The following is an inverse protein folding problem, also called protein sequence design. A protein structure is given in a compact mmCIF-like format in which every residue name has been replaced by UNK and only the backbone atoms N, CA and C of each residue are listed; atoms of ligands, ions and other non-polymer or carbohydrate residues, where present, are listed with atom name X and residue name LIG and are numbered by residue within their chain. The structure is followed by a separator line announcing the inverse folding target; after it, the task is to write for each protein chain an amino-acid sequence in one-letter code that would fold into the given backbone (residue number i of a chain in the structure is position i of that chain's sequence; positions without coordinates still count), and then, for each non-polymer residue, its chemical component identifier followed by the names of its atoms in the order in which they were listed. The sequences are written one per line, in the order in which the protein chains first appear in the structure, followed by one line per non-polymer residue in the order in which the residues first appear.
data_IF_088631355983
#
_entry.id   IF_088631355983
#
_cell.length_a   1.000
_cell.length_b   1.000
_cell.length_c   1.000
_cell.angle_alpha   90.00
_cell.angle_beta   90.00
_cell.angle_gamma   90.00
#
_symmetry.space_group_name_H-M   'P 1'
#
loop_
_entity.id
_entity.type
_entity.pdbx_description
1 polymer ?
#
# COMPACT_ATOMS: atom_id res chain seq x y z
N UNK A 1 86.61 -38.07 -45.71
CA UNK A 1 86.55 -37.31 -45.16
C UNK A 1 85.81 -35.90 -45.71
N UNK A 2 85.01 -34.93 -44.76
CA UNK A 2 83.92 -34.00 -45.16
C UNK A 2 84.41 -33.10 -45.86
N UNK A 3 83.52 -32.26 -46.62
CA UNK A 3 83.27 -31.09 -46.11
C UNK A 3 81.95 -30.52 -47.03
N UNK A 4 81.43 -29.20 -46.62
CA UNK A 4 80.03 -28.68 -46.29
C UNK A 4 79.56 -28.34 -47.95
N UNK A 5 78.28 -27.79 -47.71
CA UNK A 5 77.38 -26.85 -48.41
C UNK A 5 77.45 -26.73 -50.02
N UNK A 6 75.91 -26.33 -50.67
CA UNK A 6 75.00 -25.83 -50.43
C UNK A 6 74.18 -25.73 -51.97
N UNK A 7 73.13 -26.40 -52.27
CA UNK A 7 72.10 -24.73 -51.56
C UNK A 7 70.73 -24.76 -51.50
N UNK A 8 69.95 -23.82 -51.00
CA UNK A 8 68.47 -23.25 -51.08
C UNK A 8 67.45 -23.94 -52.16
N UNK A 9 66.67 -24.76 -52.20
CA UNK A 9 65.83 -24.83 -53.22
C UNK A 9 63.82 -25.12 -52.09
N UNK A 10 63.27 -23.63 -52.52
CA UNK A 10 61.89 -23.69 -51.86
C UNK A 10 60.95 -24.50 -53.20
N UNK A 11 60.44 -25.66 -51.98
CA UNK A 11 59.87 -26.33 -52.63
C UNK A 11 58.00 -25.50 -52.35
N UNK A 12 57.41 -25.00 -53.08
CA UNK A 12 56.14 -25.00 -53.58
C UNK A 12 54.96 -25.70 -53.39
N UNK A 13 54.25 -25.80 -52.64
CA UNK A 13 52.99 -26.85 -52.33
C UNK A 13 52.14 -26.46 -53.42
N UNK A 14 51.80 -26.83 -54.10
CA UNK A 14 50.57 -27.03 -55.22
C UNK A 14 49.62 -25.83 -54.39
N UNK A 15 49.09 -24.62 -55.59
CA UNK A 15 47.71 -24.10 -54.72
C UNK A 15 46.86 -24.70 -54.53
N UNK A 16 46.25 -26.14 -55.42
CA UNK A 16 45.14 -26.83 -54.78
C UNK A 16 44.72 -27.58 -53.55
N UNK A 17 45.84 -27.90 -52.96
CA UNK A 17 45.32 -28.48 -51.64
C UNK A 17 45.25 -27.39 -50.23
N UNK A 18 45.99 -26.30 -50.63
CA UNK A 18 45.62 -25.17 -49.39
C UNK A 18 43.99 -24.46 -49.49
N UNK A 19 43.59 -24.70 -51.07
CA UNK A 19 42.23 -23.99 -51.22
C UNK A 19 41.16 -25.24 -50.78
N UNK A 20 41.18 -26.17 -50.44
CA UNK A 20 40.37 -27.38 -49.97
C UNK A 20 40.43 -27.19 -48.44
N UNK A 21 41.49 -27.29 -47.87
CA UNK A 21 41.36 -27.29 -46.81
C UNK A 21 40.73 -25.64 -45.61
N UNK A 22 41.21 -24.37 -46.67
CA UNK A 22 40.40 -23.58 -46.50
C UNK A 22 39.09 -23.76 -46.64
N UNK A 23 38.28 -23.85 -47.28
CA UNK A 23 36.87 -24.43 -47.69
C UNK A 23 36.46 -25.32 -46.70
N UNK A 24 36.99 -26.31 -46.48
CA UNK A 24 36.33 -27.16 -45.19
C UNK A 24 36.54 -26.74 -43.88
N UNK A 25 37.73 -25.78 -43.35
CA UNK A 25 37.54 -24.96 -42.59
C UNK A 25 36.64 -23.57 -42.33
N UNK A 26 36.62 -23.24 -43.54
CA UNK A 26 35.35 -22.18 -43.93
C UNK A 26 34.22 -22.54 -43.66
N UNK A 27 33.61 -24.09 -43.90
CA UNK A 27 32.62 -24.82 -44.10
C UNK A 27 32.37 -24.88 -42.66
N UNK A 28 33.19 -25.52 -41.64
CA UNK A 28 33.03 -25.95 -40.20
C UNK A 28 33.09 -24.81 -39.19
N UNK A 29 33.14 -23.30 -39.40
CA UNK A 29 33.09 -22.06 -39.30
C UNK A 29 31.63 -21.49 -39.08
N UNK A 30 31.42 -22.05 -40.68
CA UNK A 30 30.13 -21.12 -40.63
C UNK A 30 28.97 -22.38 -40.27
N UNK A 31 29.43 -23.48 -40.27
CA UNK A 31 28.03 -24.52 -39.43
C UNK A 31 28.13 -23.90 -37.96
N UNK A 32 29.31 -23.48 -37.27
CA UNK A 32 29.43 -23.16 -35.69
C UNK A 32 28.78 -21.76 -35.70
N UNK A 33 28.33 -21.10 -37.07
CA UNK A 33 28.21 -19.74 -36.70
C UNK A 33 26.50 -19.73 -36.87
N UNK A 34 25.41 -21.13 -37.45
CA UNK A 34 24.67 -20.85 -37.44
C UNK A 34 23.51 -21.85 -36.20
N UNK A 35 24.67 -22.02 -35.21
CA UNK A 35 24.25 -22.70 -33.79
C UNK A 35 24.00 -21.43 -32.91
N UNK A 36 23.68 -20.23 -33.28
CA UNK A 36 23.52 -19.26 -32.29
C UNK A 36 22.87 -20.14 -31.16
N UNK A 37 22.86 -20.04 -30.01
CA UNK A 37 21.74 -20.64 -28.63
C UNK A 37 20.79 -19.30 -29.46
N UNK A 38 19.35 -20.01 -29.57
CA UNK A 38 18.04 -19.75 -29.47
C UNK A 38 17.77 -18.74 -27.91
N UNK A 39 18.07 -17.79 -28.03
CA UNK A 39 17.93 -16.33 -26.77
C UNK A 39 16.53 -17.32 -26.73
N UNK A 40 16.41 -17.80 -25.36
CA UNK A 40 15.20 -18.02 -24.66
C UNK A 40 14.42 -16.55 -24.76
N UNK A 41 13.73 -16.79 -25.95
CA UNK A 41 12.52 -15.86 -26.08
C UNK A 41 11.92 -15.70 -24.91
N UNK A 42 12.15 -14.92 -23.92
CA UNK A 42 11.13 -14.84 -22.41
C UNK A 42 9.65 -14.78 -23.31
N UNK A 43 8.66 -15.99 -23.25
CA UNK A 43 7.85 -15.86 -23.71
C UNK A 43 6.94 -14.58 -22.67
N UNK A 44 7.05 -13.58 -23.65
CA UNK A 44 5.89 -12.52 -23.05
C UNK A 44 4.79 -12.67 -22.68
N UNK A 45 4.52 -13.59 -21.41
CA UNK A 45 3.17 -14.29 -21.23
C UNK A 45 2.14 -13.41 -21.44
N UNK A 46 1.40 -13.86 -22.80
CA UNK A 46 0.41 -12.85 -23.05
C UNK A 46 -0.82 -12.56 -22.14
N UNK A 47 -0.16 -13.23 -20.76
CA UNK A 47 -1.75 -13.14 -19.09
C UNK A 47 -0.23 -12.56 -18.17
N UNK A 48 -0.66 -11.46 -17.83
CA UNK A 48 0.31 -10.60 -16.28
C UNK A 48 -0.67 -10.85 -15.20
N UNK A 49 -0.58 -11.19 -14.15
CA UNK A 49 -0.70 -11.70 -12.96
C UNK A 49 -0.64 -10.84 -12.26
N UNK A 50 -1.21 -10.49 -10.94
CA UNK A 50 -0.22 -9.92 -9.44
C UNK A 50 -1.24 -9.31 -8.74
N UNK A 51 -1.16 -9.63 -7.30
CA UNK A 51 -1.71 -8.85 -6.12
C UNK A 51 -0.98 -8.14 -5.04
N UNK A 52 -1.82 -7.71 -4.40
CA UNK A 52 -1.36 -6.81 -3.27
C UNK A 52 -2.32 -7.46 -2.14
N UNK A 53 -1.72 -7.57 -1.20
CA UNK A 53 -2.63 -8.15 -0.32
C UNK A 53 -2.01 -6.67 1.07
N UNK A 54 -3.85 -6.68 1.85
CA UNK A 54 -3.56 -5.48 3.02
C UNK A 54 -3.39 -4.48 2.42
N UNK A 55 -2.13 -3.31 2.90
CA UNK A 55 -2.38 -1.98 3.02
C UNK A 55 -0.46 -1.93 3.31
N UNK A 56 -0.27 -2.33 1.66
CA UNK A 56 1.55 -2.01 1.31
C UNK A 56 2.28 -3.24 2.13
N UNK A 57 1.42 -4.74 1.83
CA UNK A 57 1.46 -5.77 2.54
C UNK A 57 1.54 -6.02 3.59
N UNK A 58 1.20 -5.23 4.63
CA UNK A 58 0.50 -4.88 6.23
C UNK A 58 -1.09 -5.39 6.36
N UNK A 59 -1.16 -5.85 7.21
CA UNK A 59 -2.53 -6.65 7.71
C UNK A 59 -2.74 -6.74 9.08
N UNK A 60 -4.24 -6.20 9.74
CA UNK A 60 -4.21 -7.33 10.73
C UNK A 60 -5.67 -8.10 10.49
N UNK A 61 -5.12 -9.55 11.37
CA UNK A 61 -5.54 -10.66 11.10
C UNK A 61 -7.08 -10.77 11.66
N UNK A 62 -7.25 -10.28 13.05
CA UNK A 62 -8.48 -9.90 13.53
C UNK A 62 -9.59 -9.28 12.17
N UNK A 63 -9.17 -8.55 11.00
CA UNK A 63 -10.20 -7.83 10.19
C UNK A 63 -10.24 -8.57 9.10
N UNK A 64 -11.27 -8.28 8.00
CA UNK A 64 -10.99 -8.77 6.46
C UNK A 64 -9.67 -7.84 5.65
N UNK A 65 -9.58 -8.14 5.31
CA UNK A 65 -8.10 -7.92 4.85
C UNK A 65 -8.66 -7.97 2.73
N UNK A 66 -7.77 -6.58 2.55
CA UNK A 66 -8.40 -6.76 1.02
C UNK A 66 -7.57 -7.36 0.60
N UNK A 67 -7.36 -7.67 -0.80
CA UNK A 67 -6.23 -8.40 -1.90
C UNK A 67 -6.96 -7.90 -3.48
N UNK A 68 -6.08 -6.93 -3.68
CA UNK A 68 -6.25 -6.52 -4.94
C UNK A 68 -5.81 -7.34 -5.96
N UNK A 69 -6.37 -7.92 -7.18
CA UNK A 69 -6.15 -8.66 -8.42
C UNK A 69 -6.00 -7.49 -9.08
N UNK A 70 -4.83 -7.73 -10.04
CA UNK A 70 -4.60 -7.08 -11.59
C UNK A 70 -4.13 -8.27 -12.28
N UNK A 71 -5.11 -8.42 -13.21
CA UNK A 71 -4.82 -9.48 -14.24
C UNK A 71 -5.20 -8.61 -15.87
N UNK A 72 -4.34 -9.09 -16.67
CA UNK A 72 -4.01 -8.64 -17.98
C UNK A 72 -3.84 -9.70 -19.14
N UNK A 73 -4.77 -9.01 -20.20
CA UNK A 73 -4.69 -10.56 -21.01
C UNK A 73 -4.41 -9.71 -22.64
N UNK A 74 -3.27 -10.20 -23.43
CA UNK A 74 -3.04 -10.02 -24.23
C UNK A 74 -3.06 -11.08 -25.53
N UNK A 75 -3.47 -12.42 -24.78
CA UNK A 75 -3.54 -13.81 -25.42
C UNK A 75 -5.04 -13.83 -25.65
N UNK A 76 -5.31 -14.67 -25.93
CA UNK A 76 -6.75 -16.03 -26.16
C UNK A 76 -7.67 -15.35 -25.01
N UNK A 77 -8.96 -15.43 -25.28
CA UNK A 77 -9.78 -15.23 -24.03
C UNK A 77 -10.27 -16.33 -23.19
N UNK A 78 -10.02 -15.74 -21.70
CA UNK A 78 -9.87 -16.76 -20.52
C UNK A 78 -11.38 -16.09 -20.15
N UNK A 79 -12.09 -17.18 -19.59
CA UNK A 79 -13.48 -17.36 -18.83
C UNK A 79 -12.79 -18.46 -17.88
N UNK A 80 -13.51 -17.67 -16.90
CA UNK A 80 -12.61 -18.39 -15.37
C UNK A 80 -13.04 -17.74 -13.74
N UNK A 81 -11.71 -18.46 -13.09
CA UNK A 81 -11.92 -17.59 -11.67
C UNK A 81 -10.63 -17.35 -11.11
N UNK A 82 -10.39 -16.46 -10.50
CA UNK A 82 -9.04 -16.46 -9.62
C UNK A 82 -9.52 -17.12 -7.95
N UNK A 83 -8.85 -17.55 -7.88
CA UNK A 83 -8.56 -18.33 -6.31
C UNK A 83 -7.73 -18.23 -5.31
N UNK A 84 -7.29 -17.47 -4.25
CA UNK A 84 -6.59 -18.00 -3.24
C UNK A 84 -6.76 -18.42 -2.44
N UNK A 85 -5.43 -19.15 -2.00
CA UNK A 85 -5.20 -20.14 -1.15
C UNK A 85 -4.95 -19.77 -0.03
N UNK A 86 -5.66 -19.47 1.17
CA UNK A 86 -4.94 -19.34 2.57
C UNK A 86 -5.05 -20.72 3.71
N UNK A 87 -3.81 -20.83 3.64
CA UNK A 87 -2.89 -22.08 4.77
C UNK A 87 -3.04 -22.07 5.54
N UNK A 88 -3.89 -23.01 6.23
CA UNK A 88 -3.94 -22.49 8.01
C UNK A 88 -3.05 -23.69 8.67
N UNK A 89 -3.25 -23.14 9.80
CA UNK A 89 -2.07 -23.57 10.80
C UNK A 89 -2.57 -25.01 11.48
N UNK A 90 -1.84 -26.12 11.33
CA UNK A 90 -1.36 -27.67 11.55
C UNK A 90 -2.69 -27.85 10.99
N UNK A 91 -1.36 -27.96 9.52
CA UNK A 91 -1.67 -29.00 8.61
C UNK A 91 -2.97 -29.18 7.64
N UNK A 92 -3.98 -28.00 7.61
CA UNK A 92 -5.40 -28.49 7.78
C UNK A 92 -5.79 -28.32 6.12
N UNK A 93 -6.10 -28.83 5.26
CA UNK A 93 -6.63 -27.72 3.74
C UNK A 93 -6.52 -26.75 3.66
N UNK A 94 -5.96 -25.93 2.75
CA UNK A 94 -6.10 -24.33 2.37
C UNK A 94 -7.28 -24.42 2.23
N UNK A 95 -8.16 -23.01 2.44
CA UNK A 95 -9.23 -22.81 2.32
C UNK A 95 -9.14 -21.85 1.04
N UNK A 96 -9.99 -22.18 -0.15
CA UNK A 96 -9.93 -21.54 -0.97
C UNK A 96 -11.06 -19.98 -0.83
N UNK A 97 -10.82 -18.93 -1.80
CA UNK A 97 -11.83 -17.66 -1.92
C UNK A 97 -11.43 -17.41 -3.44
N UNK A 98 -12.64 -17.89 -4.00
CA UNK A 98 -12.83 -17.64 -5.41
C UNK A 98 -13.79 -16.30 -5.80
N UNK A 99 -13.24 -15.36 -7.00
CA UNK A 99 -14.64 -15.53 -7.89
C UNK A 99 -13.86 -14.97 -8.88
N UNK A 100 -15.34 -15.01 -9.78
CA UNK A 100 -15.36 -15.13 -11.22
C UNK A 100 -14.23 -14.14 -12.01
N UNK A 101 -14.24 -13.97 -13.12
CA UNK A 101 -13.40 -13.42 -13.85
C UNK A 101 -13.02 -13.95 -15.48
N UNK A 102 -13.82 -12.72 -16.52
CA UNK A 102 -13.94 -12.89 -17.61
C UNK A 102 -12.38 -11.84 -18.23
N UNK A 103 -11.73 -12.64 -18.57
CA UNK A 103 -10.65 -11.66 -19.32
C UNK A 103 -10.84 -11.85 -21.05
N UNK A 104 -11.10 -11.18 -21.76
CA UNK A 104 -11.19 -11.00 -23.23
C UNK A 104 -9.55 -10.86 -23.57
N UNK A 105 -9.57 -10.79 -24.65
CA UNK A 105 -8.81 -10.39 -25.56
C UNK A 105 -8.39 -8.86 -25.37
N UNK A 106 -7.12 -8.77 -25.21
CA UNK A 106 -6.48 -7.38 -24.68
C UNK A 106 -7.23 -6.67 -23.76
N UNK A 107 -7.72 -7.26 -22.90
CA UNK A 107 -8.02 -7.12 -21.47
C UNK A 107 -7.19 -6.37 -20.52
N UNK A 108 -7.67 -5.74 -19.13
CA UNK A 108 -7.34 -5.06 -18.28
C UNK A 108 -8.06 -5.00 -17.11
N UNK A 109 -8.43 -6.21 -16.15
CA UNK A 109 -9.17 -6.13 -15.00
C UNK A 109 -8.64 -5.76 -13.81
N UNK A 110 -8.77 -5.49 -12.92
CA UNK A 110 -8.63 -5.17 -11.77
C UNK A 110 -10.15 -5.58 -10.78
N UNK A 111 -9.73 -6.63 -9.83
CA UNK A 111 -10.71 -6.68 -8.63
C UNK A 111 -10.53 -7.34 -7.14
N UNK A 112 -11.59 -7.12 -6.48
CA UNK A 112 -10.74 -6.89 -5.25
C UNK A 112 -11.42 -8.25 -4.37
N UNK A 113 -10.52 -8.77 -3.32
CA UNK A 113 -11.28 -10.13 -2.40
C UNK A 113 -11.02 -9.42 -1.56
N UNK A 114 -11.96 -10.15 -0.73
CA UNK A 114 -11.45 -9.71 0.78
C UNK A 114 -12.09 -11.06 1.48
N UNK A 115 -10.85 -11.36 2.50
CA UNK A 115 -10.54 -12.70 3.07
C UNK A 115 -10.12 -12.49 4.39
N UNK A 116 -10.14 -13.78 5.18
CA UNK A 116 -9.23 -13.54 6.68
C UNK A 116 -7.98 -14.37 6.49
N UNK A 117 -7.05 -13.79 7.02
CA UNK A 117 -5.78 -13.95 6.48
C UNK A 117 -5.50 -14.53 7.91
N UNK A 118 -4.82 -15.79 8.41
CA UNK A 118 -4.32 -16.62 9.77
C UNK A 118 -2.87 -16.07 10.06
N UNK A 119 -3.02 -15.44 11.51
CA UNK A 119 -1.66 -14.30 11.88
C UNK A 119 -0.34 -15.34 11.85
N UNK A 120 -0.12 -16.89 11.28
CA UNK A 120 0.90 -17.31 10.71
C UNK A 120 1.63 -16.92 9.26
N UNK A 121 0.44 -16.54 8.63
CA UNK A 121 0.61 -16.42 6.91
C UNK A 121 1.76 -15.38 6.92
N UNK A 122 2.79 -15.98 5.91
CA UNK A 122 3.45 -15.31 5.96
C UNK A 122 3.81 -14.93 4.28
N UNK A 123 2.96 -15.42 3.05
CA UNK A 123 2.16 -15.47 1.71
C UNK A 123 1.32 -15.82 1.55
N UNK A 124 0.77 -15.50 0.65
CA UNK A 124 -0.59 -15.86 -0.10
C UNK A 124 -0.34 -16.39 -1.54
N UNK A 125 -0.72 -17.80 -2.11
CA UNK A 125 -0.54 -18.27 -3.46
C UNK A 125 -1.92 -17.62 -4.10
N UNK A 126 -2.17 -17.29 -5.49
CA UNK A 126 -3.52 -17.45 -6.43
C UNK A 126 -3.16 -17.69 -7.43
N UNK A 127 -4.17 -18.08 -8.17
CA UNK A 127 -4.53 -19.06 -9.06
C UNK A 127 -5.65 -18.80 -9.55
N UNK A 128 -5.03 -18.47 -11.15
CA UNK A 128 -5.98 -18.27 -12.34
C UNK A 128 -6.48 -19.74 -12.91
N UNK A 129 -7.56 -20.10 -12.97
CA UNK A 129 -8.59 -20.68 -13.49
C UNK A 129 -9.27 -20.42 -14.69
N UNK A 130 -9.50 -21.37 -15.47
CA UNK A 130 -9.96 -21.35 -17.32
C UNK A 130 -10.93 -22.16 -16.93
N UNK A 131 -12.45 -22.13 -17.27
CA UNK A 131 -13.37 -23.05 -16.88
C UNK A 131 -13.43 -23.43 -15.50
N UNK A 132 -13.60 -24.86 -15.39
CA UNK A 132 -13.62 -25.55 -13.70
C UNK A 132 -12.53 -26.42 -13.16
N UNK A 133 -11.65 -26.11 -14.22
CA UNK A 133 -10.27 -27.33 -14.05
C UNK A 133 -9.15 -27.00 -14.81
N UNK A 134 -8.46 -26.07 -15.54
CA UNK A 134 -7.54 -26.05 -15.78
C UNK A 134 -6.35 -24.27 -15.35
N UNK A 135 -5.74 -25.04 -14.97
CA UNK A 135 -4.58 -23.75 -14.17
C UNK A 135 -4.20 -23.05 -15.47
N UNK A 136 -4.12 -22.19 -15.35
CA UNK A 136 -3.71 -21.08 -16.33
C UNK A 136 -2.21 -20.23 -15.84
N UNK A 137 -2.36 -19.77 -14.68
CA UNK A 137 -1.06 -18.93 -13.87
C UNK A 137 -0.64 -19.21 -12.60
N UNK A 138 -0.19 -19.01 -11.53
CA UNK A 138 -0.60 -18.57 -10.66
C UNK A 138 0.96 -17.90 -9.91
N UNK A 139 0.49 -16.88 -9.14
CA UNK A 139 1.54 -16.12 -8.38
C UNK A 139 1.31 -15.99 -6.84
N UNK A 140 2.72 -15.84 -6.37
CA UNK A 140 2.74 -15.54 -4.89
C UNK A 140 2.50 -13.76 -4.55
N UNK A 141 2.20 -13.63 -3.43
CA UNK A 141 2.05 -12.18 -3.03
C UNK A 141 3.12 -11.65 -3.01
N UNK A 142 4.48 -12.07 -2.59
CA UNK A 142 5.69 -12.05 -1.99
C UNK A 142 5.22 -12.12 -0.46
N UNK A 143 6.05 -11.22 0.23
CA UNK A 143 5.99 -11.05 1.74
C UNK A 143 4.72 -10.14 2.28
N UNK A 144 4.44 -11.25 3.39
CA UNK A 144 3.33 -10.13 4.08
C UNK A 144 3.09 -9.67 5.41
N UNK A 145 3.19 -9.07 6.10
CA UNK A 145 3.67 -8.65 7.35
C UNK A 145 2.08 -8.45 8.80
N UNK A 146 2.34 -9.08 9.36
CA UNK A 146 0.93 -8.94 10.31
C UNK A 146 1.07 -7.53 11.46
N UNK A 147 0.54 -7.06 11.37
CA UNK A 147 0.45 -5.84 12.27
C UNK A 147 -0.44 -7.04 13.85
N UNK A 148 0.35 -6.27 14.82
CA UNK A 148 -0.96 -6.91 15.56
C UNK A 148 -2.00 -6.07 16.32
N UNK A 149 -2.66 -6.45 16.95
CA UNK A 149 -4.32 -6.05 17.03
C UNK A 149 -4.13 -4.40 17.54
N UNK A 150 -2.90 -4.56 19.05
CA UNK A 150 -3.16 -3.47 19.74
C UNK A 150 -1.77 -2.69 19.30
N UNK A 151 -1.42 -2.84 18.00
CA UNK A 151 -0.56 -1.87 17.02
C UNK A 151 -0.91 -1.02 16.46
N UNK A 152 -0.82 0.61 15.79
CA UNK A 152 -1.46 1.22 15.41
C UNK A 152 -0.49 0.64 13.45
N UNK A 153 -1.32 1.02 12.38
CA UNK A 153 -1.47 1.08 11.36
C UNK A 153 -2.02 2.43 10.85
N UNK A 154 -0.70 2.93 10.60
CA UNK A 154 -0.95 4.63 9.35
C UNK A 154 -0.99 4.01 7.86
N UNK A 155 -2.42 4.67 7.27
CA UNK A 155 -2.29 4.53 5.95
C UNK A 155 -1.59 5.56 5.63
N UNK A 156 -0.75 5.88 4.66
CA UNK A 156 -0.32 7.41 3.86
C UNK A 156 -0.49 7.51 2.70
N UNK A 157 -1.42 8.33 1.95
CA UNK A 157 -1.30 9.18 0.79
C UNK A 157 -1.03 9.98 0.53
N UNK A 158 0.32 10.12 0.00
CA UNK A 158 1.17 11.38 -0.94
C UNK A 158 2.10 11.11 -1.91
N UNK A 159 1.50 12.44 -2.63
CA UNK A 159 2.74 12.49 -3.93
C UNK A 159 3.87 11.70 -3.80
N UNK A 160 4.37 11.82 -2.94
CA UNK A 160 6.14 12.00 -2.73
C UNK A 160 6.44 10.69 -1.91
N UNK A 161 5.58 9.55 -2.22
CA UNK A 161 6.45 8.22 -2.17
C UNK A 161 7.19 8.02 -0.99
N UNK A 162 7.23 8.18 0.20
CA UNK A 162 7.85 7.59 1.12
C UNK A 162 8.43 8.56 2.18
N UNK A 163 8.34 9.63 2.66
CA UNK A 163 8.99 10.22 3.77
C UNK A 163 7.67 10.08 5.40
N UNK A 164 7.03 9.34 5.27
CA UNK A 164 6.25 9.59 6.71
C UNK A 164 6.74 8.11 7.29
N UNK A 165 8.00 7.52 7.28
CA UNK A 165 8.50 6.35 7.97
C UNK A 165 8.90 6.94 9.51
N UNK A 166 9.02 7.98 9.64
CA UNK A 166 8.85 8.65 10.87
C UNK A 166 7.84 7.97 12.03
N UNK A 167 6.71 7.83 11.31
CA UNK A 167 5.50 7.31 11.99
C UNK A 167 5.74 6.37 12.75
N UNK A 168 6.48 5.53 12.19
CA UNK A 168 6.51 4.00 12.59
C UNK A 168 7.20 4.45 14.38
N UNK A 169 7.98 5.66 14.65
CA UNK A 169 8.55 5.19 15.80
C UNK A 169 7.36 6.21 17.04
N UNK A 170 5.73 6.76 16.05
CA UNK A 170 4.89 6.73 17.15
C UNK A 170 3.47 6.40 17.01
N UNK A 171 3.83 5.11 18.25
CA UNK A 171 2.66 4.18 18.38
C UNK A 171 1.33 5.30 19.83
N UNK A 172 2.38 6.35 20.49
CA UNK A 172 0.86 7.07 21.55
C UNK A 172 0.66 5.95 22.38
N UNK A 173 -0.53 5.69 22.82
CA UNK A 173 -0.64 4.69 23.76
C UNK A 173 -0.64 3.11 23.37
N UNK A 174 -0.26 2.61 22.12
CA UNK A 174 -0.09 1.05 21.37
C UNK A 174 1.20 0.86 21.41
N UNK A 175 1.46 -0.50 21.67
CA UNK A 175 2.57 -1.27 21.57
C UNK A 175 3.67 -0.93 20.69
N UNK A 176 2.73 -0.69 19.48
CA UNK A 176 4.04 -0.48 18.30
C UNK A 176 3.32 0.56 16.81
N UNK A 177 3.80 0.69 16.08
CA UNK A 177 3.45 1.65 15.07
C UNK A 177 4.01 0.76 13.25
N UNK A 178 3.18 0.94 12.59
CA UNK A 178 3.26 0.55 11.25
C UNK A 178 2.83 1.58 10.16
N UNK A 179 3.53 1.85 9.46
CA UNK A 179 3.19 2.43 8.01
C UNK A 179 3.05 2.01 6.63
N UNK A 180 1.99 1.95 6.08
CA UNK A 180 1.47 1.73 4.79
C UNK A 180 1.52 2.82 4.06
N UNK A 181 2.34 2.61 2.60
CA UNK A 181 2.11 4.35 1.76
C UNK A 181 1.39 3.25 0.78
N UNK A 182 0.40 4.52 0.96
CA UNK A 182 -0.93 3.92 -0.01
C UNK A 182 -1.10 5.21 -1.75
N UNK A 183 -1.91 4.49 -2.28
CA UNK A 183 -2.87 5.51 -3.68
C UNK A 183 -4.03 5.64 -3.51
N UNK A 184 -4.75 6.06 -3.48
CA UNK A 184 -6.45 6.05 -3.65
C UNK A 184 -7.24 4.76 -4.56
N UNK A 185 -6.14 4.50 -5.65
CA UNK A 185 -6.59 3.12 -5.87
C UNK A 185 -6.68 1.66 -4.65
N UNK A 186 -5.77 1.95 -3.87
CA UNK A 186 -5.42 0.65 -2.75
C UNK A 186 -6.46 0.93 -1.13
N UNK A 187 -7.53 1.81 -1.61
CA UNK A 187 -8.40 2.68 -0.83
C UNK A 187 -9.95 1.30 -0.95
N UNK A 188 -10.30 0.47 -0.73
CA UNK A 188 -11.44 -0.24 -0.80
C UNK A 188 -12.45 0.52 -0.90
N UNK A 189 -13.39 -0.08 -1.63
CA UNK A 189 -14.61 0.77 -1.61
C UNK A 189 -15.67 -0.05 -0.65
N UNK A 190 -15.41 -0.65 0.01
CA UNK A 190 -16.05 -1.35 1.03
C UNK A 190 -15.96 -0.90 2.43
N UNK A 191 -16.75 -0.40 3.47
CA UNK A 191 -16.03 0.44 4.74
C UNK A 191 -15.44 -0.83 5.95
N UNK A 192 -15.84 -2.18 5.91
CA UNK A 192 -15.29 -3.36 6.63
C UNK A 192 -14.29 -3.79 6.61
N UNK A 193 -13.48 -3.18 5.30
CA UNK A 193 -12.01 -3.57 4.70
C UNK A 193 -10.82 -2.48 5.84
N UNK A 194 -11.70 -1.12 5.94
CA UNK A 194 -10.82 -0.12 6.02
C UNK A 194 -10.16 -0.14 7.86
N UNK A 195 -11.20 -1.16 8.48
CA UNK A 195 -10.86 -1.37 10.11
C UNK A 195 -9.38 -2.00 10.65
N UNK A 196 -8.90 -2.65 9.77
CA UNK A 196 -7.62 -2.54 10.10
C UNK A 196 -6.06 -1.39 10.17
N UNK A 197 -6.52 -0.41 9.47
CA UNK A 197 -6.20 0.91 9.77
C UNK A 197 -6.80 1.95 10.57
N UNK A 198 -6.32 2.36 11.83
CA UNK A 198 -6.21 3.16 12.64
C UNK A 198 -6.25 4.91 12.57
N UNK A 199 -5.16 5.55 11.79
CA UNK A 199 -5.27 6.31 11.17
C UNK A 199 -4.71 6.54 9.65
N UNK A 200 -5.98 7.40 8.60
CA UNK A 200 -5.40 7.45 7.50
C UNK A 200 -4.93 8.96 6.94
N UNK A 201 -4.22 9.46 6.47
CA UNK A 201 -3.49 10.56 6.25
C UNK A 201 -2.90 11.19 4.56
N UNK A 202 -3.75 12.34 4.25
CA UNK A 202 -4.04 12.97 3.04
C UNK A 202 -3.23 13.84 2.77
N UNK A 203 -1.85 13.33 2.11
CA UNK A 203 -1.05 14.83 2.07
C UNK A 203 -0.52 15.06 0.58
N UNK A 204 -0.81 16.14 -0.16
CA UNK A 204 -1.07 16.44 -1.07
C UNK A 204 -1.43 15.27 -2.32
N UNK A 205 -2.63 14.62 -2.18
CA UNK A 205 -3.46 13.64 -2.48
C UNK A 205 -4.23 14.08 -3.53
N UNK A 206 -4.38 14.03 -4.85
CA UNK A 206 -5.73 14.67 -5.86
C UNK A 206 -7.09 13.98 -5.09
N UNK A 207 -7.39 14.34 -4.23
CA UNK A 207 -9.01 13.50 -3.70
C UNK A 207 -9.99 13.74 -4.60
N UNK A 208 -10.24 14.49 -5.75
CA UNK A 208 -11.36 14.84 -6.96
C UNK A 208 -11.15 12.99 -7.83
N UNK A 209 -10.16 12.12 -7.47
CA UNK A 209 -10.06 10.85 -7.88
C UNK A 209 -10.95 9.59 -6.76
N UNK A 210 -11.07 10.47 -5.91
CA UNK A 210 -12.05 9.44 -4.84
C UNK A 210 -13.49 9.04 -5.35
N UNK A 211 -13.72 7.92 -5.80
CA UNK A 211 -15.22 7.57 -5.49
C UNK A 211 -15.87 7.37 -5.08
N UNK A 212 -17.25 7.38 -4.65
CA UNK A 212 -18.49 8.15 -4.33
C UNK A 212 -18.71 6.80 -3.36
N UNK A 213 -17.84 5.16 -3.75
CA UNK A 213 -17.91 4.34 -2.68
C UNK A 213 -17.06 4.62 -1.73
N UNK A 214 -15.87 4.61 -2.46
CA UNK A 214 -14.46 4.90 -1.21
C UNK A 214 -15.15 6.19 -0.31
N UNK A 215 -15.68 7.48 -0.54
CA UNK A 215 -15.98 8.77 0.33
C UNK A 215 -16.70 7.96 1.40
N UNK A 216 -18.41 6.96 0.69
CA UNK A 216 -18.53 6.32 2.11
C UNK A 216 -18.51 5.41 2.85
N UNK A 217 -17.33 5.03 2.09
CA UNK A 217 -16.38 3.67 3.06
C UNK A 217 -15.48 4.54 3.84
N UNK A 218 -14.86 5.79 3.69
CA UNK A 218 -14.13 6.74 4.13
C UNK A 218 -15.41 7.07 5.76
N UNK A 219 -16.27 8.01 5.43
CA UNK A 219 -17.29 8.28 6.26
C UNK A 219 -17.61 7.08 7.31
N UNK A 220 -17.58 6.10 7.11
CA UNK A 220 -18.48 5.00 7.77
C UNK A 220 -17.62 4.67 8.98
N UNK A 221 -15.80 4.76 8.45
CA UNK A 221 -14.81 4.11 8.67
C UNK A 221 -14.48 5.11 10.03
N UNK A 222 -14.72 6.66 10.15
CA UNK A 222 -14.64 7.29 10.66
C UNK A 222 -15.54 7.25 11.30
N UNK A 223 -16.79 6.89 11.68
CA UNK A 223 -18.08 6.65 12.59
C UNK A 223 -17.26 5.34 13.51
N UNK A 224 -16.58 4.54 12.90
CA UNK A 224 -16.20 3.45 13.44
C UNK A 224 -14.92 3.47 14.59
N UNK A 225 -14.30 5.24 13.97
CA UNK A 225 -13.53 5.13 15.07
C UNK A 225 -12.22 5.97 14.58
N UNK A 226 -12.11 5.40 13.09
CA UNK A 226 -10.77 5.89 12.55
C UNK A 226 -10.95 7.00 12.56
N UNK A 227 -9.25 7.72 12.44
CA UNK A 227 -8.54 8.65 12.38
C UNK A 227 -8.13 9.81 10.69
N UNK A 228 -8.95 10.44 10.50
CA UNK A 228 -8.13 10.77 9.45
C UNK A 228 -7.22 12.70 9.59
N UNK A 229 -6.36 12.40 8.92
CA UNK A 229 -5.62 13.70 8.46
C UNK A 229 -6.12 14.44 7.47
N UNK A 230 -6.02 15.77 7.42
CA UNK A 230 -5.79 15.86 5.63
C UNK A 230 -4.99 17.26 6.29
N UNK A 231 -3.79 17.49 5.62
CA UNK A 231 -2.44 18.41 5.74
C UNK A 231 -2.74 19.74 4.65
N UNK A 232 -2.55 20.32 5.03
CA UNK A 232 -2.42 22.18 4.53
C UNK A 232 -1.43 22.15 3.25
N UNK A 233 -0.74 23.54 3.64
CA UNK A 233 0.36 23.50 2.56
C UNK A 233 -0.03 24.20 0.82
N UNK A 234 0.46 24.16 0.24
CA UNK A 234 0.47 25.10 -1.10
C UNK A 234 -0.24 24.46 -2.15
N UNK A 235 -0.40 22.90 -1.52
CA UNK A 235 -1.59 22.19 -2.44
C UNK A 235 -2.74 21.86 -1.73
N UNK A 236 -3.06 22.64 -0.56
CA UNK A 236 -4.27 22.27 -0.05
C UNK A 236 -5.75 21.87 -0.29
N UNK A 237 -5.48 22.78 -1.68
CA UNK A 237 -7.06 22.73 -2.35
C UNK A 237 -6.70 20.97 -2.95
N UNK A 238 -6.08 20.72 -3.56
CA UNK A 238 -5.68 19.41 -4.67
C UNK A 238 -6.19 17.67 -3.01
N UNK A 239 -6.06 18.48 -1.95
CA UNK A 239 -6.16 17.40 -0.63
C UNK A 239 -7.41 17.39 0.09
N UNK A 240 -8.00 18.57 0.48
CA UNK A 240 -9.00 19.19 1.00
C UNK A 240 -10.18 19.44 0.00
N UNK A 241 -10.14 20.12 -1.09
CA UNK A 241 -11.76 20.29 -1.49
C UNK A 241 -12.47 19.80 -1.40
N UNK A 242 -12.47 18.05 -1.72
CA UNK A 242 -13.31 17.11 -1.89
C UNK A 242 -14.15 16.50 -0.27
N UNK A 243 -13.18 16.93 0.30
CA UNK A 243 -13.11 16.79 2.30
C UNK A 243 -13.95 17.88 2.62
N UNK A 244 -13.95 18.85 2.28
CA UNK A 244 -14.43 20.47 2.85
C UNK A 244 -15.51 20.35 4.15
N UNK A 245 -16.77 19.56 3.65
CA UNK A 245 -17.63 18.87 4.66
C UNK A 245 -17.19 18.24 5.94
N UNK A 246 -16.01 17.16 5.84
CA UNK A 246 -15.42 16.99 6.99
C UNK A 246 -14.48 17.56 7.66
N UNK A 247 -13.89 18.31 7.18
CA UNK A 247 -13.40 19.20 8.06
C UNK A 247 -13.48 20.34 9.13
N UNK A 248 -12.59 20.26 9.81
CA UNK A 248 -12.80 21.36 11.33
C UNK A 248 -12.95 22.70 11.11
N UNK A 249 -12.07 23.09 9.64
CA UNK A 249 -12.01 24.32 9.42
C UNK A 249 -12.57 24.58 7.90
N UNK A 250 -12.28 25.76 7.89
CA UNK A 250 -12.42 26.33 6.16
C UNK A 250 -11.57 26.87 6.16
N UNK A 251 -10.78 26.29 4.97
CA UNK A 251 -9.75 26.70 4.32
C UNK A 251 -10.14 27.97 3.39
N UNK A 252 -9.06 29.08 3.38
CA UNK A 252 -9.16 30.41 2.79
C UNK A 252 -8.29 30.78 1.76
N UNK A 253 -6.90 30.22 2.11
CA UNK A 253 -5.46 30.16 1.20
C UNK A 253 -4.43 29.97 1.55
N UNK A 254 -3.07 29.59 1.12
CA UNK A 254 -1.86 29.89 1.50
C UNK A 254 -1.39 30.87 1.67
N UNK A 255 -0.41 31.47 2.76
CA UNK A 255 0.34 32.15 3.14
C UNK A 255 2.09 31.91 2.89
N UNK A 256 2.97 32.09 2.69
CA UNK A 256 4.01 32.46 3.82
C UNK A 256 4.56 32.93 4.74
N UNK A 257 4.54 32.75 5.27
CA UNK A 257 5.56 33.20 6.77
C UNK A 257 7.08 32.91 7.29
N UNK A 258 7.43 33.90 7.99
CA UNK A 258 8.89 34.06 8.59
C UNK A 258 9.20 33.25 9.57
N UNK A 259 7.68 32.86 10.57
CA UNK A 259 7.88 32.20 12.17
C UNK A 259 6.88 31.94 12.23
N UNK A 260 7.32 30.72 13.33
CA UNK A 260 5.62 30.13 13.89
C UNK A 260 5.34 30.21 15.92
N UNK A 261 6.05 31.48 16.03
CA UNK A 261 6.59 31.39 17.56
C UNK A 261 5.13 30.76 18.54
N UNK A 262 3.64 30.86 18.26
CA UNK A 262 2.74 29.92 18.78
C UNK A 262 3.31 28.67 19.16
N UNK A 263 3.49 27.97 18.04
CA UNK A 263 4.17 26.42 17.35
C UNK A 263 5.01 26.42 18.76
N UNK A 264 6.61 26.95 18.44
CA UNK A 264 7.34 26.95 18.83
C UNK A 264 7.15 26.80 20.65
N UNK A 265 6.78 27.86 21.16
CA UNK A 265 6.13 28.29 22.37
C UNK A 265 5.23 27.29 23.01
N UNK A 266 4.28 26.66 22.54
CA UNK A 266 3.35 25.38 23.00
C UNK A 266 4.30 24.34 22.72
N UNK A 267 5.13 23.65 21.91
CA UNK A 267 5.75 22.79 22.32
C UNK A 267 7.48 22.69 23.13
N UNK A 268 7.65 23.81 22.97
CA UNK A 268 8.87 23.82 24.14
C UNK A 268 10.26 23.80 23.30
N UNK A 269 10.33 23.07 21.83
CA UNK A 269 11.42 23.17 20.90
C UNK A 269 11.32 24.27 19.99
N UNK A 270 12.44 25.20 19.63
CA UNK A 270 12.98 25.75 18.72
C UNK A 270 12.62 25.38 17.66
N UNK A 271 12.61 26.20 16.46
CA UNK A 271 13.32 25.65 15.08
C UNK A 271 14.63 25.42 14.61
N UNK A 272 14.68 24.69 14.14
CA UNK A 272 16.15 24.67 13.20
C UNK A 272 16.69 25.78 12.58
N UNK A 273 15.93 26.42 11.75
CA UNK A 273 16.21 27.22 10.65
C UNK A 273 14.76 28.15 10.62
N UNK A 274 14.86 29.76 11.12
CA UNK A 274 13.79 30.47 10.71
C UNK A 274 13.22 30.06 9.34
N UNK A 275 11.49 30.87 8.81
CA UNK A 275 11.14 31.17 7.21
C UNK A 275 12.13 31.18 6.22
N UNK A 276 11.36 30.82 4.97
CA UNK A 276 9.90 31.16 4.93
C UNK A 276 8.96 29.50 4.70
N UNK A 277 8.03 29.47 5.65
CA UNK A 277 7.12 28.20 6.03
C UNK A 277 5.61 28.49 5.11
N UNK A 278 5.26 27.74 4.36
CA UNK A 278 4.05 27.73 3.74
C UNK A 278 2.96 27.34 4.57
N UNK A 279 2.02 28.08 5.26
CA UNK A 279 0.75 27.78 5.77
C UNK A 279 -0.60 27.75 5.32
N UNK A 280 -1.00 26.84 5.27
CA UNK A 280 -2.84 26.97 4.90
C UNK A 280 -3.51 27.90 5.94
N UNK A 281 -4.12 28.93 5.02
CA UNK A 281 -4.81 30.09 6.43
C UNK A 281 -5.88 29.26 6.44
N UNK A 282 -6.87 29.49 7.62
CA UNK A 282 -8.17 28.95 7.87
C UNK A 282 -8.67 29.66 8.92
N UNK A 283 -9.92 29.30 9.12
CA UNK A 283 -10.53 29.86 10.28
C UNK A 283 -11.61 28.28 11.25
N UNK A 284 -11.57 28.19 12.33
CA UNK A 284 -12.35 26.95 12.61
C UNK A 284 -13.83 27.29 12.66
N UNK A 285 -14.54 26.09 11.78
CA UNK A 285 -15.66 26.32 11.88
C UNK A 285 -16.40 24.79 12.58
N UNK A 286 -15.77 24.38 13.28
CA UNK A 286 -16.36 22.92 14.29
C UNK A 286 -15.02 22.53 14.89
N UNK A 287 -15.22 22.21 16.27
CA UNK A 287 -14.43 21.03 17.06
C UNK A 287 -13.40 22.14 17.65
N UNK A 288 -12.70 21.64 18.01
CA UNK A 288 -10.96 22.42 18.76
C UNK A 288 -10.09 22.79 17.91
N UNK A 289 -9.25 23.83 18.61
CA UNK A 289 -7.75 23.99 18.07
C UNK A 289 -6.80 24.05 18.65
N UNK A 290 -5.82 22.57 18.44
CA UNK A 290 -4.67 21.95 19.16
C UNK A 290 -3.69 23.13 19.14
N UNK A 291 -3.17 23.32 18.47
CA UNK A 291 -2.20 24.23 17.86
C UNK A 291 -2.49 25.79 16.80
N UNK A 292 -2.19 26.88 17.53
CA UNK A 292 -2.45 27.83 16.61
C UNK A 292 -1.40 28.70 16.88
N UNK A 293 -1.07 29.44 16.05
CA UNK A 293 -0.32 30.95 15.69
C UNK A 293 -1.23 32.20 15.96
N UNK A 294 -1.01 32.69 16.82
CA UNK A 294 -2.10 33.99 17.15
C UNK A 294 -3.85 33.12 17.12
N UNK A 295 -4.31 33.43 15.66
CA UNK A 295 -5.74 33.52 15.64
C UNK A 295 -6.10 32.37 14.57
N UNK A 296 -4.62 31.92 14.02
CA UNK A 296 -4.41 30.51 12.84
C UNK A 296 -4.62 29.19 13.40
N UNK A 297 -5.07 28.84 13.11
CA UNK A 297 -5.26 26.96 13.57
C UNK A 297 -4.38 26.31 12.64
N UNK A 298 -3.64 25.90 13.43
CA UNK A 298 -2.22 25.44 12.82
C UNK A 298 -2.64 23.69 13.10
N UNK A 299 -3.25 22.60 14.32
CA UNK A 299 -4.07 22.07 13.80
C UNK A 299 -5.22 21.99 14.23
N UNK A 300 -6.48 21.66 13.99
CA UNK A 300 -7.52 21.82 14.51
C UNK A 300 -8.13 20.43 14.46
N UNK A 301 -8.96 19.55 15.45
CA UNK A 301 -9.39 18.40 15.13
C UNK A 301 -11.36 18.84 15.64
N UNK A 302 -12.00 18.02 14.50
CA UNK A 302 -12.98 17.57 15.03
C UNK A 302 -13.51 16.17 15.48
N UNK A 303 -14.72 15.58 16.06
CA UNK A 303 -14.97 14.10 16.19
C UNK A 303 -15.69 13.84 15.03
N UNK A 304 -15.84 13.01 14.60
CA UNK A 304 -17.25 12.54 13.76
C UNK A 304 -17.17 10.68 13.97
N UNK A 305 -18.72 10.37 14.48
CA UNK A 305 -18.75 9.46 15.12
C UNK A 305 -17.90 9.16 16.30
N UNK A 306 -17.60 7.77 16.53
CA UNK A 306 -16.59 7.11 16.89
C UNK A 306 -14.50 7.48 17.21
N UNK A 307 -14.79 8.26 16.02
CA UNK A 307 -13.18 8.46 15.09
C UNK A 307 -13.07 10.29 15.09
N UNK A 308 -12.24 10.66 14.12
CA UNK A 308 -12.21 11.95 14.43
C UNK A 308 -11.63 12.61 12.97
N UNK A 309 -11.64 14.05 12.90
CA UNK A 309 -10.74 14.48 11.76
C UNK A 309 -10.18 15.43 12.09
N UNK A 310 -8.90 15.92 11.61
CA UNK A 310 -7.73 16.44 11.90
C UNK A 310 -7.46 17.49 10.76
N UNK A 311 -7.02 18.67 10.90
CA UNK A 311 -6.71 19.42 9.58
C UNK A 311 -5.34 20.11 10.31
N UNK A 312 -4.41 19.73 9.71
CA UNK A 312 -3.11 20.43 9.95
C UNK A 312 -2.69 21.35 8.65
N UNK A 313 -2.26 22.41 8.96
CA UNK A 313 -2.40 24.02 8.05
C UNK A 313 -0.69 23.61 6.95
N UNK A 314 -0.19 23.01 7.99
CA UNK A 314 1.35 23.02 7.00
C UNK A 314 1.24 21.18 6.38
N UNK A 315 2.17 21.27 5.66
CA UNK A 315 2.67 20.09 4.91
C UNK A 315 3.76 19.55 5.86
N UNK A 316 3.58 18.45 6.38
CA UNK A 316 4.61 17.74 7.24
C UNK A 316 5.68 16.88 6.73
N UNK A 317 5.78 17.26 4.95
CA UNK A 317 7.25 16.85 4.40
C UNK A 317 7.57 18.20 3.56
N UNK A 318 7.28 19.32 4.86
CA UNK A 318 8.80 20.65 4.33
C UNK A 318 8.34 21.37 5.43
N UNK A 319 9.72 21.97 5.80
CA UNK A 319 9.97 23.11 6.84
C UNK A 319 8.75 24.06 7.46
N UNK A 320 8.78 23.88 8.57
CA UNK A 320 9.42 23.76 9.48
C UNK A 320 9.20 21.91 10.01
N UNK A 321 8.42 21.24 10.04
CA UNK A 321 7.36 20.01 10.35
C UNK A 321 8.85 18.88 10.16
N UNK A 322 9.96 18.70 8.72
CA UNK A 322 10.21 17.77 8.10
C UNK A 322 11.60 17.36 9.17
N UNK A 323 12.19 18.85 9.49
CA UNK A 323 13.41 18.69 10.19
C UNK A 323 13.42 19.51 11.70
N UNK A 324 12.35 19.17 12.52
CA UNK A 324 12.10 19.68 13.68
C UNK A 324 11.26 18.48 14.38
N UNK A 325 12.49 18.34 15.39
CA UNK A 325 11.90 17.04 16.91
C UNK A 325 10.63 17.46 17.40
N UNK A 326 10.20 18.92 17.07
CA UNK A 326 8.81 19.19 17.85
C UNK A 326 7.93 18.88 16.65
N UNK A 327 8.21 18.18 15.47
CA UNK A 327 7.12 17.54 14.52
C UNK A 327 7.00 16.18 15.23
N UNK A 328 7.51 15.54 16.46
CA UNK A 328 7.03 14.08 16.79
C UNK A 328 5.69 13.90 18.07
N UNK A 329 5.80 15.97 18.73
CA UNK A 329 4.71 16.22 19.73
C UNK A 329 3.69 15.80 18.82
N UNK A 330 3.37 16.56 17.88
CA UNK A 330 2.54 16.81 16.68
C UNK A 330 1.80 15.32 16.81
N UNK A 331 2.46 14.76 16.02
CA UNK A 331 2.25 13.29 15.73
C UNK A 331 1.40 12.08 16.80
N UNK A 332 2.40 12.36 18.17
CA UNK A 332 1.83 12.13 18.98
C UNK A 332 0.74 12.43 20.23
N UNK A 333 0.45 13.31 20.00
CA UNK A 333 -0.78 14.26 20.01
C UNK A 333 -2.13 13.20 19.33
N UNK A 334 -1.66 13.27 18.01
CA UNK A 334 -3.14 12.74 17.26
C UNK A 334 -2.69 11.19 17.76
N UNK A 335 -1.87 10.71 17.29
CA UNK A 335 -1.68 9.23 18.01
C UNK A 335 -2.44 8.35 19.63
N UNK A 336 -1.78 9.68 20.24
CA UNK A 336 -2.14 9.32 21.83
C UNK A 336 -3.87 9.29 21.87
N UNK A 337 -4.68 10.64 21.05
CA UNK A 337 -6.19 10.35 20.83
C UNK A 337 -7.25 8.78 20.45
N UNK A 338 -6.48 8.10 19.31
CA UNK A 338 -7.19 6.95 18.51
C UNK A 338 -7.94 6.46 19.99
N UNK A 339 -8.87 6.17 19.27
CA UNK A 339 -10.20 5.17 20.41
C UNK A 339 -9.49 3.90 20.75
N UNK A 340 -9.64 3.97 21.87
CA UNK A 340 -9.49 2.70 22.52
C UNK A 340 -10.63 1.56 21.66
N UNK A 341 -11.08 1.05 20.49
CA UNK A 341 -11.94 0.31 20.47
C UNK A 341 -11.90 -0.81 20.76
N UNK A 342 -12.72 -1.36 22.39
CA UNK A 342 -13.19 -2.64 22.88
C UNK A 342 -13.67 -3.40 21.86
N UNK A 343 -13.73 -4.38 21.70
CA UNK A 343 -14.43 -5.14 20.29
C UNK A 343 -15.93 -5.15 20.00
N UNK A 344 -16.38 -5.00 21.00
CA UNK A 344 -18.34 -4.71 21.24
C UNK A 344 -18.45 -4.18 19.70
N UNK A 345 -17.67 -2.96 19.32
CA UNK A 345 -18.19 -2.23 18.04
C UNK A 345 -18.23 -2.71 16.88
N UNK A 346 -17.50 -3.92 16.86
CA UNK A 346 -17.18 -4.72 15.73
C UNK A 346 -18.06 -5.88 15.42
N UNK A 347 -19.17 -6.01 16.13
CA UNK A 347 -20.22 -6.98 16.22
C UNK A 347 -19.36 -7.96 17.04
N UNK A 348 -20.13 -9.60 17.30
CA UNK A 348 -19.40 -10.73 17.85
C UNK A 348 -18.24 -11.08 17.23
N UNK A 349 -16.77 -11.05 16.77
CA UNK A 349 -15.81 -11.47 16.17
C UNK A 349 -15.41 -12.87 16.90
N UNK A 350 -15.81 -13.18 17.82
CA UNK A 350 -15.90 -14.78 18.18
C UNK A 350 -16.89 -15.43 18.84
N UNK A 351 -17.92 -16.04 17.70
CA UNK A 351 -18.87 -16.59 18.20
C UNK A 351 -18.48 -17.65 19.27
N UNK A 352 -17.51 -18.43 19.52
CA UNK A 352 -17.59 -18.65 21.16
C UNK A 352 -17.45 -17.90 22.24
N UNK A 353 -17.00 -16.73 22.28
CA UNK A 353 -17.05 -15.75 23.06
C UNK A 353 -18.77 -15.64 23.04
N UNK A 354 -18.77 -15.06 22.09
CA UNK A 354 -20.54 -14.49 22.08
C UNK A 354 -21.28 -15.66 22.60
N UNK A 355 -21.42 -16.72 22.17
CA UNK A 355 -22.38 -17.61 22.76
C UNK A 355 -21.97 -17.62 24.20
N UNK A 356 -20.30 -17.45 25.07
CA UNK A 356 -20.25 -17.58 26.52
C UNK A 356 -21.27 -16.14 27.37
N UNK A 357 -21.18 -15.46 26.26
CA UNK A 357 -21.89 -14.03 26.73
C UNK A 357 -23.21 -14.39 26.77
N UNK A 358 -24.02 -14.71 25.63
CA UNK A 358 -25.44 -14.87 26.01
C UNK A 358 -25.62 -15.35 26.76
N UNK A 359 -24.87 -16.82 26.76
CA UNK A 359 -24.44 -18.12 28.30
C UNK A 359 -24.86 -17.54 29.64
N UNK A 360 -24.55 -16.46 29.68
CA UNK A 360 -24.04 -15.67 30.76
C UNK A 360 -24.80 -14.46 31.50
N UNK A 361 -25.49 -14.80 30.28
CA UNK A 361 -26.96 -13.35 30.92
C UNK A 361 -28.25 -13.95 31.90
N UNK A 362 -28.53 -13.72 32.64
CA UNK A 362 -29.13 -14.75 33.75
C UNK A 362 -30.64 -14.59 33.44
N UNK A 363 -31.05 -14.16 32.03
CA UNK A 363 -32.58 -14.26 31.17
C UNK A 363 -32.59 -14.25 30.35
N UNK A 364 -32.20 -15.61 29.34
CA UNK A 364 -32.96 -15.39 27.78
C UNK A 364 -34.09 -16.01 28.22
N UNK A 365 -35.53 -14.65 28.31
CA UNK A 365 -36.89 -15.81 27.98
C UNK A 365 -37.00 -15.80 26.65
N UNK A 366 -37.76 -17.36 26.15
CA UNK A 366 -37.62 -17.34 24.59
C UNK A 366 -39.03 -16.56 24.74
N UNK A 367 -39.38 -16.11 23.27
CA UNK A 367 -40.62 -15.74 22.96
C UNK A 367 -41.95 -17.09 23.14
N UNK A 368 -42.93 -16.33 24.31
CA UNK A 368 -44.19 -17.69 24.12
C UNK A 368 -44.52 -17.82 23.02
N UNK A 369 -44.58 -19.00 22.40
CA UNK A 369 -45.32 -19.30 20.87
C UNK A 369 -46.73 -19.19 20.59
#
# INVERSE_FOLDING_TARGET
MEQFALPKRIQTMPKTYKMRYFILIALLLLAASLSSPAAAQEERSDLSLSMTVGYDGLYKNEYWVPVQVTAANNGPAIEGYVEILVRQSGGQEPIPFRSPISLPTQSNKRLTLYIKIPAAASNLTMQLYQDDRTLVAEVESGSISRVTQNSLLYGVLSSDGGEFTFLERISGSHSDASVALLTLDDLPETAVAWNSLDILIFNDTDTSQLTTNQRTALEAWLNNGGQLIVTGGANWQKTAAELADLLPVTINSSQTVDDLPGLRQRIGIAFRDPGPYVVATSSLRSGEIIFRQDDLPLLARQSVGRGSVYFLALDPLLAPLLDWDGSEVIWSVIAGRVPNTNNWGLGPQNSYAATTAVSSLPSLTLPSI
#
